data_IF_081892973070
#
_entry.id   IF_081892973070
#
_cell.length_a   1.000
_cell.length_b   1.000
_cell.length_c   1.000
_cell.angle_alpha   90.00
_cell.angle_beta   90.00
_cell.angle_gamma   90.00
#
_symmetry.space_group_name_H-M   'P 1'
#
loop_
_entity.id
_entity.type
_entity.pdbx_description
1 polymer ?
#
# COMPACT_ATOMS: atom_id res chain seq x y z
N UNK A 1 -14.09 8.17 20.45
CA UNK A 1 -14.07 7.63 19.02
C UNK A 1 -14.52 6.13 19.72
N UNK A 2 -15.24 5.62 18.19
CA UNK A 2 -15.85 4.16 18.16
C UNK A 2 -14.49 3.78 17.25
N UNK A 3 -14.40 2.71 17.44
CA UNK A 3 -13.37 1.62 16.47
C UNK A 3 -13.27 1.40 15.33
N UNK A 4 -14.90 0.96 14.93
CA UNK A 4 -15.00 0.74 13.15
C UNK A 4 -15.48 2.10 12.99
N UNK A 5 -15.72 3.08 13.12
CA UNK A 5 -15.83 4.37 12.91
C UNK A 5 -15.01 5.15 11.74
N UNK A 6 -15.43 5.26 10.44
CA UNK A 6 -14.98 6.09 9.08
C UNK A 6 -14.78 6.99 9.49
N UNK A 7 -14.65 7.85 8.49
CA UNK A 7 -14.90 9.66 8.07
C UNK A 7 -16.76 10.07 8.42
N UNK A 8 -17.15 10.43 8.34
CA UNK A 8 -18.46 10.09 8.73
C UNK A 8 -19.12 10.66 6.81
N UNK A 9 -18.26 11.45 6.76
CA UNK A 9 -18.79 11.68 4.79
C UNK A 9 -18.18 10.77 3.87
N UNK A 10 -17.44 9.59 4.44
CA UNK A 10 -17.07 8.29 3.43
C UNK A 10 -17.96 7.27 4.04
N UNK A 11 -19.18 7.23 3.22
CA UNK A 11 -20.33 6.22 3.61
C UNK A 11 -20.67 5.66 2.61
N UNK A 12 -19.98 5.35 1.54
CA UNK A 12 -20.40 4.54 0.61
C UNK A 12 -20.06 3.30 0.34
N UNK A 13 -20.94 2.47 0.08
CA UNK A 13 -20.29 1.04 -0.13
C UNK A 13 -19.75 0.54 -1.49
N UNK A 14 -18.14 0.27 -1.12
CA UNK A 14 -17.70 0.00 -2.81
C UNK A 14 -17.54 -1.47 -2.59
N UNK A 15 -17.48 -2.00 -3.89
CA UNK A 15 -17.47 -3.51 -3.75
C UNK A 15 -16.56 -3.49 -5.49
N UNK A 16 -15.20 -3.87 -5.45
CA UNK A 16 -14.58 -4.10 -6.36
C UNK A 16 -14.55 -5.40 -6.63
N UNK A 17 -14.18 -6.40 -7.96
CA UNK A 17 -13.58 -7.33 -8.50
C UNK A 17 -12.36 -7.33 -8.67
N UNK A 18 -11.09 -7.52 -7.80
CA UNK A 18 -9.56 -7.30 -8.52
C UNK A 18 -9.32 -7.80 -9.29
N UNK A 19 -10.04 -9.41 -9.33
CA UNK A 19 -9.31 -9.73 -10.76
C UNK A 19 -9.78 -9.68 -11.89
N UNK A 20 -10.82 -8.55 -12.03
CA UNK A 20 -11.44 -8.00 -13.40
C UNK A 20 -11.05 -6.70 -13.48
N UNK A 21 -10.26 -5.85 -12.50
CA UNK A 21 -9.98 -4.87 -12.30
C UNK A 21 -8.60 -4.51 -13.53
N UNK A 22 -8.32 -3.35 -13.37
CA UNK A 22 -7.52 -2.56 -13.90
C UNK A 22 -6.19 -2.22 -13.19
N UNK A 23 -4.95 -2.41 -14.07
CA UNK A 23 -3.91 -2.07 -13.48
C UNK A 23 -3.31 -0.30 -13.50
N UNK A 24 -3.10 0.32 -13.62
CA UNK A 24 -2.05 1.31 -13.90
C UNK A 24 -0.73 1.21 -13.27
N UNK A 25 -0.07 2.14 -14.26
CA UNK A 25 1.62 2.14 -13.87
C UNK A 25 1.77 3.18 -12.55
N UNK A 26 2.81 2.51 -11.86
CA UNK A 26 3.53 3.35 -10.78
C UNK A 26 3.98 4.39 -10.66
N UNK A 27 4.74 4.71 -10.04
CA UNK A 27 5.77 6.14 -10.17
C UNK A 27 7.10 5.57 -10.44
N UNK A 28 7.32 3.99 -10.19
CA UNK A 28 8.62 3.45 -10.77
C UNK A 28 8.57 1.94 -11.74
N UNK A 29 9.12 2.47 -12.34
CA UNK A 29 9.30 1.36 -13.30
C UNK A 29 9.26 -0.46 -12.48
N UNK A 30 8.44 -1.16 -12.81
CA UNK A 30 8.08 -2.39 -12.15
C UNK A 30 6.93 -2.87 -11.34
N UNK A 31 6.39 -1.26 -11.16
CA UNK A 31 5.16 -1.17 -9.89
C UNK A 31 3.96 -1.15 -11.12
N UNK A 32 2.83 -1.48 -10.74
CA UNK A 32 1.63 -1.44 -11.03
C UNK A 32 0.55 -1.49 -10.17
N UNK A 33 -0.23 -0.01 -10.25
CA UNK A 33 -0.93 -0.23 -9.24
C UNK A 33 -2.45 -0.18 -10.05
N UNK A 34 -3.38 -0.71 -8.63
CA UNK A 34 -4.78 -0.85 -8.68
C UNK A 34 -5.46 -0.03 -7.83
N UNK A 35 -5.90 1.30 -7.42
CA UNK A 35 -6.51 1.89 -6.44
C UNK A 35 -8.03 1.69 -7.02
N UNK A 36 -8.12 1.66 -5.27
CA UNK A 36 -9.41 0.66 -4.55
C UNK A 36 -10.27 1.67 -4.40
N UNK A 37 -9.85 2.94 -3.46
CA UNK A 37 -10.76 3.71 -2.64
C UNK A 37 -9.64 5.35 -2.37
N UNK A 38 -10.34 5.95 -2.12
CA UNK A 38 -10.01 7.40 -1.64
C UNK A 38 -11.12 8.53 -1.47
N UNK A 39 -10.47 8.52 -0.44
CA UNK A 39 -11.42 10.00 0.36
C UNK A 39 -10.26 10.71 1.45
N UNK A 40 -10.27 11.67 1.01
CA UNK A 40 -9.58 13.29 1.47
C UNK A 40 -8.03 13.06 0.88
N UNK A 41 -7.25 12.24 2.57
CA UNK A 41 -5.86 12.15 2.58
C UNK A 41 -5.61 10.15 2.35
N UNK A 42 -6.71 10.18 2.29
CA UNK A 42 -6.50 8.37 2.56
C UNK A 42 -6.63 7.86 1.07
N UNK A 43 -5.97 7.02 1.12
CA UNK A 43 -5.77 5.97 -0.11
C UNK A 43 -5.26 4.87 0.04
N UNK A 44 -6.49 3.80 -0.91
CA UNK A 44 -6.50 2.24 -0.01
C UNK A 44 -6.26 1.80 -2.02
N UNK A 45 -5.17 0.95 -1.90
CA UNK A 45 -4.90 0.47 -3.73
C UNK A 45 -3.63 -1.06 -3.24
N UNK A 46 -4.06 -1.89 -4.04
CA UNK A 46 -3.12 -3.37 -4.47
C UNK A 46 -1.74 -2.46 -5.41
N UNK A 47 -1.02 -2.67 -4.82
CA UNK A 47 0.42 -2.56 -5.50
C UNK A 47 0.82 -3.91 -5.68
N UNK A 48 1.32 -4.18 -7.19
CA UNK A 48 2.35 -4.93 -7.76
C UNK A 48 3.81 -4.72 -8.01
N UNK A 49 4.34 -5.33 -7.59
CA UNK A 49 5.95 -5.33 -7.70
C UNK A 49 6.84 -6.43 -8.39
N UNK A 50 7.31 -6.18 -9.74
CA UNK A 50 8.16 -6.84 -10.44
C UNK A 50 9.36 -6.99 -9.72
N UNK A 51 10.01 -8.44 -9.91
CA UNK A 51 11.27 -8.97 -9.00
C UNK A 51 12.21 -7.58 -10.17
N UNK A 52 12.64 -7.67 -8.31
CA UNK A 52 13.99 -6.40 -8.89
C UNK A 52 13.50 -4.90 -8.62
N UNK A 53 12.52 -4.79 -8.39
CA UNK A 53 12.13 -3.20 -8.54
C UNK A 53 12.27 -2.35 -7.10
N UNK A 54 12.73 -1.11 -7.31
CA UNK A 54 13.25 -0.46 -6.25
C UNK A 54 12.38 0.86 -6.13
N UNK A 55 12.07 1.32 -4.91
CA UNK A 55 11.16 2.32 -5.13
C UNK A 55 11.97 3.68 -4.10
N UNK A 56 11.94 5.07 -4.87
CA UNK A 56 12.78 6.09 -3.97
C UNK A 56 12.69 6.02 -2.65
N UNK A 57 13.69 6.47 -2.17
CA UNK A 57 13.28 6.86 -0.70
C UNK A 57 12.12 7.87 -0.60
N UNK A 58 11.61 7.46 0.44
CA UNK A 58 10.41 8.48 0.45
C UNK A 58 9.61 8.64 2.22
N UNK A 59 9.01 9.25 1.87
CA UNK A 59 8.41 9.53 3.25
C UNK A 59 7.02 9.42 3.40
N UNK A 60 6.17 9.28 4.48
CA UNK A 60 4.63 8.40 4.50
C UNK A 60 4.10 9.71 5.08
N UNK A 61 4.04 10.92 4.14
CA UNK A 61 2.90 11.90 5.02
C UNK A 61 1.43 11.10 5.40
N UNK A 62 0.81 11.43 6.60
CA UNK A 62 -0.11 10.41 6.78
C UNK A 62 0.10 8.91 7.62
N UNK A 63 1.41 8.55 7.25
CA UNK A 63 1.43 7.06 7.33
C UNK A 63 0.82 6.15 6.70
N UNK A 64 1.64 4.91 6.20
CA UNK A 64 1.42 3.49 5.37
C UNK A 64 0.81 2.30 6.75
N UNK A 65 -0.08 1.95 6.00
CA UNK A 65 -0.33 0.38 7.12
C UNK A 65 -0.16 -0.22 4.92
N UNK A 66 0.78 -2.17 5.69
CA UNK A 66 0.64 -2.57 4.26
C UNK A 66 0.25 -3.85 4.62
N UNK A 67 -0.38 -4.33 3.65
CA UNK A 67 -0.41 -6.11 4.23
C UNK A 67 0.62 -6.99 2.92
N UNK A 68 0.89 -7.55 2.88
CA UNK A 68 1.74 -8.42 2.20
C UNK A 68 0.79 -9.60 1.53
N UNK A 69 0.29 -9.44 0.67
CA UNK A 69 -0.38 -10.90 -0.32
C UNK A 69 -0.19 -11.66 -0.67
N UNK A 70 1.02 -11.40 -1.51
CA UNK A 70 1.67 -12.69 -2.07
C UNK A 70 3.75 -12.26 -2.19
N UNK A 71 4.48 -12.99 -2.40
CA UNK A 71 5.58 -12.54 -2.48
C UNK A 71 6.47 -12.12 -1.64
N UNK A 72 7.38 -11.15 -1.90
CA UNK A 72 8.21 -10.68 -0.50
C UNK A 72 8.45 -9.29 -0.81
N UNK A 73 8.14 -8.62 0.07
CA UNK A 73 8.12 -7.21 0.21
C UNK A 73 9.43 -7.41 1.39
N UNK A 74 10.15 -5.85 1.22
CA UNK A 74 11.67 -5.35 1.72
C UNK A 74 11.81 -3.97 2.13
N UNK A 75 12.71 -3.51 2.71
CA UNK A 75 12.97 -2.34 2.85
C UNK A 75 14.12 -2.36 3.61
N UNK A 76 14.82 -1.17 4.17
CA UNK A 76 16.14 -1.13 4.78
C UNK A 76 16.15 -1.89 6.39
N UNK A 77 14.89 -1.92 6.51
CA UNK A 77 14.60 -2.56 8.36
C UNK A 77 14.29 -4.27 7.98
N UNK A 78 14.15 -4.54 6.84
CA UNK A 78 13.94 -6.56 6.82
C UNK A 78 13.29 -6.54 5.14
N UNK A 79 12.66 -7.50 5.76
CA UNK A 79 12.50 -8.73 4.69
C UNK A 79 11.01 -9.38 5.04
N UNK A 80 9.79 -9.33 3.97
CA UNK A 80 8.61 -9.33 4.77
C UNK A 80 8.09 -10.25 3.78
N UNK A 81 7.64 -11.62 4.46
CA UNK A 81 7.19 -12.71 3.30
C UNK A 81 5.68 -12.72 3.37
N UNK A 82 5.03 -13.02 2.72
CA UNK A 82 3.38 -13.15 2.33
C UNK A 82 3.06 -13.38 3.94
N UNK A 83 1.73 -12.76 4.21
CA UNK A 83 0.83 -12.51 5.64
C UNK A 83 1.51 -11.69 6.83
N UNK A 84 2.18 -10.86 6.25
CA UNK A 84 3.46 -9.89 7.36
C UNK A 84 2.42 -8.58 7.10
N UNK A 85 2.18 -8.13 8.58
CA UNK A 85 1.22 -6.68 8.43
C UNK A 85 2.60 -5.35 9.15
N UNK A 86 2.56 -4.69 8.36
CA UNK A 86 3.85 -3.47 8.56
C UNK A 86 2.58 -2.17 8.99
N UNK A 87 3.15 -1.15 9.78
CA UNK A 87 2.72 -0.29 9.98
C UNK A 87 3.66 1.01 10.06
N UNK A 88 3.65 1.86 9.17
CA UNK A 88 4.59 2.79 8.88
C UNK A 88 4.05 4.20 9.56
N UNK A 89 4.73 4.81 10.54
CA UNK A 89 4.04 6.04 10.61
C UNK A 89 3.78 7.23 10.43
N UNK A 90 2.99 8.09 10.88
CA UNK A 90 3.30 9.71 9.81
C UNK A 90 4.70 9.83 10.09
N UNK A 91 5.38 10.40 8.66
CA UNK A 91 6.82 11.24 8.83
C UNK A 91 7.69 10.07 8.95
N UNK A 92 7.60 8.92 8.90
CA UNK A 92 8.65 8.03 8.97
C UNK A 92 9.18 8.06 7.36
N UNK A 93 10.30 7.07 6.95
CA UNK A 93 10.92 7.13 5.58
C UNK A 93 11.31 5.78 5.70
N UNK A 94 11.34 5.00 4.57
CA UNK A 94 12.30 3.94 4.16
C UNK A 94 12.07 4.13 2.66
N UNK A 95 12.90 3.04 1.81
CA UNK A 95 13.26 2.61 0.75
C UNK A 95 12.94 1.31 0.44
N UNK A 96 12.00 1.03 -0.08
CA UNK A 96 11.29 0.19 -0.08
C UNK A 96 11.87 -0.67 -1.57
N UNK A 97 11.59 -1.96 -1.50
CA UNK A 97 11.95 -3.02 -2.95
C UNK A 97 11.45 -4.44 -2.77
N UNK A 98 11.57 -5.06 -3.66
CA UNK A 98 11.39 -6.22 -3.86
C UNK A 98 11.90 -7.14 -4.92
N UNK A 99 12.97 -7.96 -4.19
CA UNK A 99 13.81 -8.82 -4.98
C UNK A 99 13.26 -10.04 -5.62
N UNK A 100 12.18 -10.85 -5.51
CA UNK A 100 11.46 -11.72 -5.92
C UNK A 100 10.06 -11.09 -6.76
N UNK A 101 9.68 -10.17 -6.05
CA UNK A 101 8.13 -9.36 -6.59
C UNK A 101 7.77 -10.09 -5.79
N UNK A 102 6.12 -8.92 -5.48
CA UNK A 102 5.30 -9.05 -4.62
C UNK A 102 3.56 -8.48 -4.97
N UNK A 103 3.09 -9.00 -4.15
CA UNK A 103 1.53 -8.09 -3.94
C UNK A 103 1.16 -7.67 -2.75
N UNK A 104 1.35 -5.97 -2.26
CA UNK A 104 0.69 -6.10 -1.45
C UNK A 104 -0.65 -4.98 -1.31
N UNK A 105 -1.56 -5.15 -0.46
CA UNK A 105 -2.35 -3.70 0.01
C UNK A 105 -2.12 -3.33 0.86
N UNK A 106 -2.19 -1.94 0.49
CA UNK A 106 -1.77 -0.43 0.77
C UNK A 106 -2.64 0.67 1.56
N UNK A 107 -3.07 1.13 2.32
CA UNK A 107 -3.27 1.99 3.14
C UNK A 107 -2.55 3.23 3.31
N UNK A 108 -2.87 4.52 3.27
CA UNK A 108 -2.13 5.59 2.91
C UNK A 108 -2.80 6.85 3.34
N UNK A 109 -2.28 7.79 4.47
CA UNK A 109 -2.50 9.12 4.84
C UNK A 109 -3.58 9.13 5.43
N UNK A 110 -3.80 7.99 6.74
CA UNK A 110 -4.95 7.61 7.60
C UNK A 110 -4.17 7.93 9.31
N UNK A 111 -3.28 8.18 9.20
CA UNK A 111 -2.46 8.16 10.38
C UNK A 111 -2.18 9.53 11.01
N UNK A 112 -2.57 10.42 10.47
CA UNK A 112 -2.13 11.70 10.97
C UNK A 112 -2.93 12.54 12.50
#
# INVERSE_FOLDING_TARGET
MKLWQMSPEDQERVVIDTTNNSWVPGLVKGLQVMPLHTHSTENVALVKWEPGTVFKHHSHFGGEEIYVIDGVFEDEHGTYPKGTWIRNPHGSTHTPFSKEGCLIYVKTGHLN
#
